data_IF_948100683136
#
_entry.id   IF_948100683136
#
_cell.length_a   1.000
_cell.length_b   1.000
_cell.length_c   1.000
_cell.angle_alpha   90.00
_cell.angle_beta   90.00
_cell.angle_gamma   90.00
#
_symmetry.space_group_name_H-M   'P 1'
#
loop_
_entity.id
_entity.type
_entity.pdbx_description
1 polymer ?
#
# COMPACT_ATOMS: atom_id res chain seq x y z
N UNK A 1 4.20 8.37 2.44
CA UNK A 1 4.35 9.00 3.93
C UNK A 1 4.04 7.76 5.14
N UNK A 2 4.41 6.37 5.54
CA UNK A 2 3.63 5.62 5.70
C UNK A 2 3.93 5.33 7.79
N UNK A 3 3.33 5.27 8.62
CA UNK A 3 3.33 4.77 10.33
C UNK A 3 3.02 5.96 10.53
N UNK A 4 1.68 6.55 10.18
CA UNK A 4 1.74 7.57 10.60
C UNK A 4 0.47 7.83 12.01
N UNK A 5 0.08 6.54 12.01
CA UNK A 5 -1.24 5.86 13.47
C UNK A 5 0.37 5.59 14.74
N UNK A 6 1.79 5.96 14.42
CA UNK A 6 2.72 5.83 15.74
C UNK A 6 3.20 7.32 15.84
N UNK A 7 2.29 8.21 15.00
CA UNK A 7 3.06 9.76 15.37
C UNK A 7 2.32 10.31 16.54
N UNK A 8 2.82 10.75 17.72
CA UNK A 8 2.60 10.86 19.20
C UNK A 8 1.95 12.10 18.71
N UNK A 9 2.60 13.18 18.41
CA UNK A 9 1.70 14.31 18.18
C UNK A 9 0.98 14.83 17.03
N UNK A 10 -0.14 14.98 16.41
CA UNK A 10 -0.53 14.88 15.19
C UNK A 10 0.08 16.32 14.82
N UNK A 11 -0.52 17.66 15.51
CA UNK A 11 0.51 18.63 15.50
C UNK A 11 1.69 18.43 14.55
N UNK A 12 2.94 17.66 14.80
CA UNK A 12 4.29 17.42 14.15
C UNK A 12 4.09 16.94 12.47
N UNK A 13 3.04 16.14 12.40
CA UNK A 13 2.67 15.94 10.84
C UNK A 13 2.64 16.83 9.85
N UNK A 14 1.83 18.12 10.32
CA UNK A 14 1.89 18.88 9.32
C UNK A 14 3.19 19.90 8.81
N UNK A 15 4.04 20.45 9.79
CA UNK A 15 5.35 20.92 9.52
C UNK A 15 6.27 19.69 8.91
N UNK A 16 5.67 18.80 9.20
CA UNK A 16 7.36 17.23 8.00
C UNK A 16 6.49 17.24 6.88
N UNK A 17 5.57 17.65 6.60
CA UNK A 17 4.72 17.59 5.39
C UNK A 17 5.04 18.66 4.83
N UNK A 18 4.72 19.63 5.03
CA UNK A 18 5.45 20.88 4.31
C UNK A 18 6.94 21.18 4.59
N UNK A 19 7.82 20.05 4.83
CA UNK A 19 9.28 20.48 4.55
C UNK A 19 9.40 19.30 3.27
N UNK A 20 8.93 18.14 3.60
CA UNK A 20 8.63 17.03 2.56
C UNK A 20 8.41 17.70 1.30
N UNK A 21 7.32 18.17 1.16
CA UNK A 21 6.67 19.09 0.13
C UNK A 21 7.58 20.00 -0.77
N UNK A 22 8.32 20.83 0.08
CA UNK A 22 9.26 21.56 -0.32
C UNK A 22 10.28 21.01 -0.82
N UNK A 23 10.84 19.84 -1.09
CA UNK A 23 11.85 19.11 -1.73
C UNK A 23 11.98 18.90 -2.89
N UNK A 24 10.71 18.65 -3.94
CA UNK A 24 10.50 18.54 -4.79
C UNK A 24 9.10 18.34 -5.62
N UNK A 25 8.75 18.70 -6.55
CA UNK A 25 7.68 17.99 -6.90
C UNK A 25 6.79 17.05 -7.22
N UNK A 26 6.18 16.25 -5.89
CA UNK A 26 5.59 15.46 -5.73
C UNK A 26 4.40 15.21 -6.79
N UNK A 27 3.98 14.13 -7.32
CA UNK A 27 2.36 14.09 -7.59
C UNK A 27 1.75 14.10 -6.83
N UNK A 28 1.62 13.42 -5.37
CA UNK A 28 0.81 13.68 -4.16
C UNK A 28 1.35 13.49 -3.17
N UNK A 29 1.18 13.56 -2.00
CA UNK A 29 1.86 13.00 -0.93
C UNK A 29 0.79 12.77 0.19
N UNK A 30 0.93 11.98 0.18
CA UNK A 30 -0.09 10.86 0.82
C UNK A 30 0.38 10.29 2.22
N UNK A 31 -0.05 10.83 3.79
CA UNK A 31 -0.01 10.33 4.66
C UNK A 31 -0.79 8.84 4.68
N UNK A 32 0.07 7.81 5.36
CA UNK A 32 -0.56 5.83 5.03
C UNK A 32 -0.22 5.74 6.59
N UNK A 33 -1.02 4.61 6.92
CA UNK A 33 -1.36 3.43 7.58
C UNK A 33 -1.48 1.93 6.93
N UNK A 34 0.35 1.64 6.61
CA UNK A 34 -0.13 0.31 6.31
C UNK A 34 -0.84 -1.09 6.93
N UNK A 35 -0.55 -1.02 7.92
CA UNK A 35 -1.03 -1.50 9.27
C UNK A 35 -2.42 -1.46 9.40
N UNK A 36 -3.03 -0.02 9.35
CA UNK A 36 -4.41 -0.10 9.85
C UNK A 36 -4.94 0.19 8.59
N UNK A 37 -4.82 0.07 7.03
CA UNK A 37 -4.87 0.45 5.85
C UNK A 37 -5.34 1.97 5.40
N UNK A 38 -5.08 2.77 6.39
CA UNK A 38 -5.38 3.99 6.30
C UNK A 38 -4.82 4.51 4.80
N UNK A 39 -5.60 5.25 4.29
CA UNK A 39 -5.24 6.23 3.05
C UNK A 39 -4.39 5.23 1.93
N UNK A 40 -4.33 3.80 2.43
CA UNK A 40 -3.71 2.41 0.97
C UNK A 40 -4.96 2.62 0.26
N UNK A 41 -5.63 2.85 -0.31
CA UNK A 41 -6.94 2.77 -0.84
C UNK A 41 -6.80 3.87 -1.94
N UNK A 42 -6.39 5.42 -1.44
CA UNK A 42 -5.78 6.67 -2.06
C UNK A 42 -4.63 6.24 -3.50
N UNK A 43 -3.91 5.53 -2.51
CA UNK A 43 -2.74 5.41 -2.90
C UNK A 43 -3.23 4.16 -4.18
N UNK A 44 -4.27 3.10 -4.05
CA UNK A 44 -4.09 2.22 -5.32
C UNK A 44 -5.24 3.09 -6.38
N UNK A 45 -5.75 3.96 -6.07
CA UNK A 45 -6.61 4.70 -6.78
C UNK A 45 -5.68 5.71 -7.67
N UNK A 46 -4.54 6.57 -7.04
CA UNK A 46 -3.83 6.86 -7.88
C UNK A 46 -2.90 6.62 -9.02
N UNK A 47 -2.22 5.18 -8.52
CA UNK A 47 -1.52 4.20 -9.04
C UNK A 47 -2.44 3.84 -10.52
N UNK A 48 -3.12 3.22 -10.39
CA UNK A 48 -4.47 3.15 -11.48
C UNK A 48 -4.96 3.83 -12.46
N UNK A 49 -5.19 4.93 -11.59
CA UNK A 49 -5.39 6.40 -12.98
C UNK A 49 -3.96 6.43 -13.76
N UNK A 50 -2.80 6.34 -13.14
CA UNK A 50 -1.45 6.32 -13.79
C UNK A 50 -0.96 5.54 -14.89
N UNK A 51 -1.84 4.29 -14.72
CA UNK A 51 -1.49 3.11 -15.32
C UNK A 51 -1.96 3.43 -16.93
N UNK A 52 -0.84 3.70 -18.07
CA UNK A 52 -1.16 3.74 -19.28
C UNK A 52 -2.15 2.47 -19.67
N UNK A 53 -2.73 2.64 -20.90
CA UNK A 53 -3.35 2.05 -21.83
C UNK A 53 -2.23 0.81 -22.39
N UNK A 54 -2.36 -0.34 -22.04
CA UNK A 54 -1.54 -1.31 -22.17
C UNK A 54 -2.55 -2.64 -21.71
N UNK A 55 -2.03 -3.63 -23.10
CA UNK A 55 -1.78 -5.17 -22.87
C UNK A 55 -1.40 -5.83 -21.42
N UNK A 56 -1.69 -6.38 -20.49
CA UNK A 56 -1.46 -7.21 -20.17
C UNK A 56 -0.09 -7.56 -20.11
N UNK A 57 0.76 -7.33 -19.61
CA UNK A 57 2.09 -8.04 -20.24
C UNK A 57 2.34 -9.29 -19.25
N UNK A 58 1.96 -8.98 -18.48
CA UNK A 58 2.29 -10.64 -17.50
C UNK A 58 1.18 -11.03 -16.82
N UNK A 59 0.65 -13.17 -17.34
CA UNK A 59 -0.05 -13.62 -17.12
C UNK A 59 -1.03 -13.25 -15.98
N UNK A 60 -1.96 -13.31 -15.10
CA UNK A 60 -2.72 -13.05 -14.10
C UNK A 60 -2.15 -13.41 -12.64
N UNK A 61 -1.98 -15.16 -13.20
CA UNK A 61 -0.93 -16.17 -12.10
C UNK A 61 0.65 -15.73 -12.31
N UNK A 62 1.03 -14.70 -13.10
CA UNK A 62 2.63 -15.37 -12.74
C UNK A 62 3.06 -14.55 -12.02
N UNK A 63 3.71 -15.75 -11.27
CA UNK A 63 4.66 -15.89 -9.79
C UNK A 63 6.26 -14.98 -9.99
N UNK A 64 6.04 -13.47 -9.93
CA UNK A 64 7.39 -13.19 -10.11
C UNK A 64 8.42 -12.65 -8.98
N UNK A 65 8.95 -13.80 -8.74
CA UNK A 65 9.91 -14.45 -7.59
C UNK A 65 8.91 -14.31 -6.09
N UNK A 66 8.20 -15.03 -6.01
CA UNK A 66 7.55 -15.55 -4.33
C UNK A 66 8.42 -16.27 -4.14
N UNK A 67 9.05 -15.87 -3.48
CA UNK A 67 10.34 -17.15 -2.11
C UNK A 67 8.97 -17.94 -1.45
N UNK A 68 8.93 -19.42 -1.19
CA UNK A 68 8.17 -20.34 -0.18
C UNK A 68 7.59 -19.50 0.68
N UNK A 69 8.08 -18.68 1.40
CA UNK A 69 6.76 -17.36 2.16
C UNK A 69 5.87 -17.11 2.04
N UNK A 70 5.67 -16.35 0.68
CA UNK A 70 4.64 -15.86 0.01
C UNK A 70 3.62 -17.43 -0.07
N UNK A 71 3.96 -18.31 -0.32
CA UNK A 71 3.56 -19.41 -0.80
C UNK A 71 2.24 -19.66 0.53
N UNK A 72 3.32 -20.22 1.57
CA UNK A 72 3.07 -20.28 2.86
C UNK A 72 1.86 -19.39 3.60
N UNK A 73 2.10 -18.12 3.14
CA UNK A 73 1.77 -16.75 3.70
C UNK A 73 0.27 -16.95 3.24
N UNK A 74 -0.10 -17.27 1.58
CA UNK A 74 -1.01 -17.88 1.02
C UNK A 74 -1.81 -18.96 1.85
N UNK A 75 -1.12 -19.83 1.70
CA UNK A 75 -2.04 -21.26 2.14
C UNK A 75 -2.49 -20.96 3.97
N UNK A 76 -2.15 -20.32 4.43
CA UNK A 76 -2.64 -19.68 5.72
C UNK A 76 -3.82 -19.02 5.71
N UNK A 77 -3.48 -17.98 5.13
CA UNK A 77 -4.50 -17.23 4.73
C UNK A 77 -6.15 -17.59 4.44
N UNK A 78 -5.69 -18.73 3.26
CA UNK A 78 -7.15 -19.24 2.57
C UNK A 78 -7.68 -20.05 3.97
N UNK A 79 -6.72 -21.14 4.90
CA UNK A 79 -7.25 -21.54 5.88
C UNK A 79 -7.84 -20.74 6.75
N UNK A 80 -7.74 -19.45 7.02
CA UNK A 80 -7.81 -18.58 8.06
C UNK A 80 -9.50 -18.33 7.39
N UNK A 81 -8.95 -17.89 6.11
CA UNK A 81 -10.56 -17.52 5.27
C UNK A 81 -11.78 -18.17 5.69
N UNK A 82 -11.50 -19.61 5.34
CA UNK A 82 -12.30 -20.99 5.22
C UNK A 82 -12.42 -21.07 6.77
N UNK A 83 -11.95 -21.29 8.05
CA UNK A 83 -12.17 -21.70 8.92
C UNK A 83 -12.83 -20.52 10.21
N UNK A 84 -12.70 -19.25 9.69
CA UNK A 84 -13.16 -18.03 10.47
C UNK A 84 -14.54 -17.47 9.61
N UNK A 85 -14.68 -17.43 8.37
CA UNK A 85 -15.75 -17.33 7.44
C UNK A 85 -17.02 -17.68 7.21
N UNK A 86 -17.26 -17.95 8.67
CA UNK A 86 -18.70 -18.97 9.02
C UNK A 86 -19.55 -18.04 9.58
#
# INVERSE_FOLDING_TARGET
MNKVDNVQEKADLLPHLQFLASQMNFLDIVPISAETGLNVDTIAAIVRKHLPEATHHFPEDYITDRSQRFMASEIIREKLMRFLGG
#
